data_IF_329517772195
#
_entry.id   IF_329517772195
#
_cell.length_a   1.000
_cell.length_b   1.000
_cell.length_c   1.000
_cell.angle_alpha   90.00
_cell.angle_beta   90.00
_cell.angle_gamma   90.00
#
_symmetry.space_group_name_H-M   'P 1'
#
loop_
_entity.id
_entity.type
_entity.pdbx_description
1 polymer ?
#
# COMPACT_ATOMS: atom_id res chain seq x y z
N UNK A 1 5.86 -11.95 2.05
CA UNK A 1 4.79 -12.10 2.96
C UNK A 1 4.52 -10.57 3.08
N UNK A 2 3.13 -10.10 3.30
CA UNK A 2 2.47 -8.78 3.61
C UNK A 2 1.71 -9.30 4.91
N UNK A 3 2.12 -8.31 5.65
CA UNK A 3 1.28 -8.21 6.46
C UNK A 3 0.56 -7.02 7.14
N UNK A 4 -0.11 -7.32 7.60
CA UNK A 4 -1.27 -5.85 8.41
C UNK A 4 -1.78 -6.12 9.30
N UNK A 5 -2.28 -5.20 9.73
CA UNK A 5 -3.49 -4.93 11.02
C UNK A 5 -4.78 -5.36 10.36
N UNK A 6 -5.42 -6.17 10.68
CA UNK A 6 -6.97 -6.15 10.36
C UNK A 6 -7.87 -5.30 10.59
N UNK A 7 -7.68 -4.60 11.48
CA UNK A 7 -8.44 -3.37 11.76
C UNK A 7 -8.27 -2.03 10.57
N UNK A 8 -6.57 -1.92 9.95
CA UNK A 8 -6.40 -1.18 9.40
C UNK A 8 -6.72 -2.05 7.84
N UNK A 9 -6.74 -3.20 7.47
CA UNK A 9 -7.27 -3.67 6.40
C UNK A 9 -8.83 -3.55 6.30
N UNK A 10 -9.83 -3.49 6.96
CA UNK A 10 -11.03 -2.97 7.39
C UNK A 10 -11.67 -1.74 7.10
N UNK A 11 -10.91 -0.77 7.58
CA UNK A 11 -11.19 0.64 7.42
C UNK A 11 -11.10 0.71 6.03
N UNK A 12 -9.58 0.11 5.45
CA UNK A 12 -9.08 0.45 4.18
C UNK A 12 -10.11 0.56 3.17
N UNK A 13 -10.72 -1.15 3.29
CA UNK A 13 -11.70 -1.58 2.23
C UNK A 13 -13.12 -0.53 2.54
N UNK A 14 -13.39 -0.10 3.58
CA UNK A 14 -14.14 0.11 3.96
C UNK A 14 -14.42 1.94 3.29
N UNK A 15 -13.08 2.70 3.20
CA UNK A 15 -12.89 3.67 3.19
C UNK A 15 -12.80 4.07 1.54
N UNK A 16 -11.49 3.23 0.73
CA UNK A 16 -11.08 2.72 -0.45
C UNK A 16 -11.64 1.97 -1.06
N UNK A 17 -12.30 1.60 -0.65
CA UNK A 17 -12.18 0.38 -1.99
C UNK A 17 -11.51 -1.01 -2.08
N UNK A 18 -10.32 -0.17 -1.27
CA UNK A 18 -8.97 -1.53 -1.70
C UNK A 18 -8.88 -2.72 -0.71
N UNK A 19 -8.43 -3.98 -0.98
CA UNK A 19 -8.76 -4.93 0.18
C UNK A 19 -6.89 -4.88 -0.07
N UNK A 20 -6.36 -5.25 0.95
CA UNK A 20 -4.81 -5.49 1.40
C UNK A 20 -4.42 -6.89 1.30
N UNK A 21 -5.59 -8.06 0.99
CA UNK A 21 -5.26 -9.27 0.13
C UNK A 21 -4.90 -9.30 -1.07
N UNK A 22 -5.24 -7.94 -1.95
CA UNK A 22 -4.80 -7.57 -3.42
C UNK A 22 -3.74 -7.11 -3.54
N UNK A 23 -2.69 -6.94 -2.47
CA UNK A 23 -1.33 -6.48 -2.63
C UNK A 23 -0.82 -6.86 -2.91
N UNK A 24 -0.96 -8.38 -3.59
CA UNK A 24 0.40 -9.11 -4.10
C UNK A 24 0.04 -9.05 -5.37
N UNK A 25 -1.16 -8.76 -5.92
CA UNK A 25 -1.36 -8.29 -7.55
C UNK A 25 -0.63 -7.10 -7.94
N UNK A 26 -0.58 -6.02 -7.26
CA UNK A 26 -0.01 -4.24 -7.54
C UNK A 26 1.46 -4.66 -7.45
N UNK A 27 1.76 -4.93 -6.34
CA UNK A 27 3.72 -5.52 -6.45
C UNK A 27 4.14 -6.66 -7.83
N UNK A 28 3.05 -7.76 -8.35
CA UNK A 28 3.62 -8.37 -9.65
C UNK A 28 3.21 -7.20 -10.43
N UNK A 29 2.87 -5.74 -10.65
CA UNK A 29 3.08 -4.88 -11.87
C UNK A 29 4.51 -4.19 -11.38
N UNK A 30 4.06 -2.83 -12.58
CA UNK A 30 4.70 -1.59 -12.27
C UNK A 30 4.43 -0.83 -10.96
N UNK A 31 6.02 -0.87 -10.36
CA UNK A 31 5.45 -0.43 -8.89
C UNK A 31 7.22 0.83 -9.32
N UNK A 32 6.17 1.85 -8.59
CA UNK A 32 7.24 2.97 -8.42
C UNK A 32 7.45 3.26 -6.19
N UNK A 33 8.47 3.26 -6.37
CA UNK A 33 8.54 3.17 -4.60
C UNK A 33 10.09 4.03 -3.84
N UNK A 34 9.69 5.04 -3.58
CA UNK A 34 10.35 6.00 -2.79
C UNK A 34 10.89 6.07 -1.02
N UNK A 35 11.95 6.37 -1.15
CA UNK A 35 11.88 6.38 1.06
C UNK A 35 10.68 7.18 1.05
N UNK A 36 10.02 7.48 2.46
CA UNK A 36 9.45 8.33 3.00
C UNK A 36 10.21 9.00 4.16
N UNK A 37 10.90 10.17 3.71
CA UNK A 37 11.69 10.72 4.82
C UNK A 37 11.29 12.62 4.78
N UNK A 38 9.53 12.39 5.04
CA UNK A 38 8.90 13.34 5.13
C UNK A 38 8.68 13.65 6.57
N UNK A 39 9.13 12.47 7.55
CA UNK A 39 8.92 12.61 9.55
C UNK A 39 9.77 11.90 9.80
N UNK A 40 10.63 12.38 11.07
CA UNK A 40 11.14 11.74 11.66
C UNK A 40 10.59 10.98 12.72
N UNK A 41 10.01 9.52 11.77
CA UNK A 41 9.00 8.43 12.16
C UNK A 41 9.40 7.77 13.35
N UNK A 42 11.19 7.46 13.69
CA UNK A 42 11.86 6.46 14.45
C UNK A 42 11.72 4.98 13.66
N UNK A 43 11.50 4.92 12.33
CA UNK A 43 11.84 4.00 11.82
C UNK A 43 11.90 4.28 10.02
N UNK A 44 12.27 3.05 9.38
CA UNK A 44 12.38 3.43 8.01
C UNK A 44 11.24 3.13 7.19
N UNK A 45 10.62 4.14 6.27
CA UNK A 45 9.81 3.80 5.58
C UNK A 45 9.61 4.34 3.98
N UNK A 46 8.52 3.41 3.65
CA UNK A 46 8.26 3.91 2.06
C UNK A 46 7.22 3.84 1.24
N UNK A 47 7.25 5.01 0.61
CA UNK A 47 5.73 4.89 -0.47
C UNK A 47 5.95 4.49 -1.44
N UNK A 48 4.72 3.78 -1.83
CA UNK A 48 4.65 2.87 -3.48
C UNK A 48 3.72 3.03 -3.78
N UNK A 49 4.06 3.54 -4.92
CA UNK A 49 2.75 3.67 -6.26
C UNK A 49 2.59 2.47 -7.13
N UNK A 50 1.48 1.98 -7.11
CA UNK A 50 1.41 0.69 -7.76
C UNK A 50 0.42 0.72 -8.60
N UNK A 51 -0.13 -0.18 -9.67
CA UNK A 51 -1.48 -0.31 -10.73
C UNK A 51 -2.38 -1.47 -10.00
N UNK A 52 -3.63 -1.24 -9.55
CA UNK A 52 -4.74 -2.12 -9.47
C UNK A 52 -5.95 -2.30 -10.48
N UNK A 53 -5.79 -2.85 -11.62
CA UNK A 53 -6.50 -2.69 -12.44
C UNK A 53 -5.91 -1.70 -13.37
N UNK A 54 -7.07 -0.49 -13.76
CA UNK A 54 -6.90 0.75 -14.39
C UNK A 54 -6.96 1.85 -13.49
N UNK A 55 -6.55 1.65 -11.95
CA UNK A 55 -6.47 2.40 -10.86
C UNK A 55 -4.70 2.47 -10.43
N UNK A 56 -4.05 4.28 -10.44
CA UNK A 56 -3.07 4.02 -9.54
C UNK A 56 -3.29 3.87 -8.11
N UNK A 57 -2.94 3.35 -7.27
CA UNK A 57 -2.73 3.18 -5.67
C UNK A 57 -1.92 3.28 -5.04
N UNK A 58 -1.79 3.86 -4.04
CA UNK A 58 -0.55 4.02 -2.90
C UNK A 58 -0.75 4.01 -1.73
#
# INVERSE_FOLDING_TARGET
MFVWDEAKRRENLRKHKIDFADVEMIFRGLTFTVEDDREAYGEQRFLTLGLLEDQVVS
#
